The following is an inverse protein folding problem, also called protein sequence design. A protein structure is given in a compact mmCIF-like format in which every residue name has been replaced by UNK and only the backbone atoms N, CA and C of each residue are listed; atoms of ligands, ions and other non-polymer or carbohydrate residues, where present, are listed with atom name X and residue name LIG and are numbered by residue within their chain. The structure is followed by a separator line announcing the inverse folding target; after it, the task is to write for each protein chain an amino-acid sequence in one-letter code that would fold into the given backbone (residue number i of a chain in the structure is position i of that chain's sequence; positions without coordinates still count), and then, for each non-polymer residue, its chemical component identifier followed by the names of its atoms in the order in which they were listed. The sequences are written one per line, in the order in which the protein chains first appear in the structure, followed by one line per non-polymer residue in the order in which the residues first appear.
data_IF_351220155682
#
_entry.id   IF_351220155682
#
_cell.length_a   1.000
_cell.length_b   1.000
_cell.length_c   1.000
_cell.angle_alpha   90.00
_cell.angle_beta   90.00
_cell.angle_gamma   90.00
#
_symmetry.space_group_name_H-M   'P 1'
#
loop_
_entity.id
_entity.type
_entity.pdbx_description
1 polymer ?
#
# COMPACT_ATOMS: atom_id res chain seq x y z
N UNK A 1 6.41 -26.92 16.43
CA UNK A 1 5.50 -25.69 16.24
C UNK A 1 4.61 -25.55 14.83
N UNK A 2 4.86 -26.13 13.54
CA UNK A 2 4.01 -26.07 12.30
C UNK A 2 2.98 -27.30 12.60
N UNK A 3 2.79 -28.28 13.14
CA UNK A 3 2.17 -29.07 13.48
C UNK A 3 1.01 -28.89 14.82
N UNK A 4 1.63 -28.31 15.57
CA UNK A 4 0.88 -27.85 16.43
C UNK A 4 0.09 -26.86 16.32
N UNK A 5 0.27 -25.77 15.79
CA UNK A 5 -0.89 -25.22 15.05
C UNK A 5 -1.58 -25.75 13.86
N UNK A 6 -1.48 -26.50 13.34
CA UNK A 6 -2.70 -27.72 12.22
C UNK A 6 -3.18 -27.98 13.48
N UNK A 7 -2.77 -28.54 14.36
CA UNK A 7 -3.99 -29.29 15.54
C UNK A 7 -4.35 -28.38 16.22
N UNK A 8 -4.34 -27.39 16.31
CA UNK A 8 -4.98 -26.33 17.37
C UNK A 8 -6.11 -25.54 15.80
N UNK A 9 -5.81 -25.24 15.40
CA UNK A 9 -6.80 -25.02 13.40
C UNK A 9 -7.68 -25.78 13.73
N UNK A 10 -7.57 -27.40 13.91
CA UNK A 10 -8.17 -28.85 13.85
C UNK A 10 -9.57 -28.79 14.50
N UNK A 11 -8.68 -28.13 15.98
CA UNK A 11 -9.46 -28.03 17.32
C UNK A 11 -10.35 -26.94 17.25
N UNK A 12 -10.38 -25.91 16.65
CA UNK A 12 -11.31 -24.65 16.76
C UNK A 12 -12.86 -25.01 16.26
N UNK A 13 -12.87 -26.53 15.88
CA UNK A 13 -14.69 -26.86 15.09
C UNK A 13 -15.13 -27.43 16.52
N UNK A 14 -14.40 -27.93 17.28
CA UNK A 14 -14.41 -28.96 18.38
C UNK A 14 -15.94 -28.23 19.25
N UNK A 15 -16.22 -26.64 19.50
CA UNK A 15 -16.89 -26.05 20.21
C UNK A 15 -18.21 -25.62 19.62
N UNK A 16 -19.04 -25.75 19.98
CA UNK A 16 -20.27 -25.29 19.15
C UNK A 16 -20.89 -23.71 19.53
N UNK A 17 -19.96 -23.12 20.55
CA UNK A 17 -20.38 -21.60 20.66
C UNK A 17 -19.04 -20.87 20.20
N UNK A 18 -17.65 -21.42 19.61
CA UNK A 18 -16.90 -20.56 19.13
C UNK A 18 -16.72 -20.60 17.79
N UNK A 19 -16.89 -19.35 17.34
CA UNK A 19 -16.92 -19.12 15.46
C UNK A 19 -15.48 -18.62 15.79
N UNK A 20 -14.50 -19.04 14.98
CA UNK A 20 -13.26 -18.00 14.88
C UNK A 20 -12.89 -18.16 13.24
N UNK A 21 -12.51 -16.76 13.11
CA UNK A 21 -12.22 -16.41 11.75
C UNK A 21 -10.13 -16.35 11.27
N UNK A 22 -9.88 -17.19 10.78
CA UNK A 22 -8.38 -16.74 10.59
C UNK A 22 -8.25 -16.15 9.44
N UNK A 23 -7.43 -15.36 9.29
CA UNK A 23 -7.17 -14.73 7.77
C UNK A 23 -5.64 -14.48 7.79
N UNK A 24 -4.90 -14.48 6.73
CA UNK A 24 -3.91 -15.08 6.97
C UNK A 24 -3.45 -13.86 5.06
N UNK A 25 -1.92 -13.52 5.56
CA UNK A 25 -1.48 -12.51 4.42
C UNK A 25 0.01 -13.04 4.24
N UNK A 26 0.17 -13.01 2.88
CA UNK A 26 1.62 -13.57 2.53
C UNK A 26 2.21 -13.05 0.84
N UNK A 27 3.46 -12.73 0.93
CA UNK A 27 3.84 -12.42 -0.57
C UNK A 27 4.71 -12.96 -1.45
N UNK A 28 4.90 -14.45 -0.47
CA UNK A 28 5.66 -15.25 -0.49
C UNK A 28 4.85 -16.91 -0.92
N UNK A 29 3.57 -16.93 -1.65
CA UNK A 29 2.26 -17.93 -1.81
C UNK A 29 2.90 -19.71 -2.03
N UNK A 30 3.93 -19.45 -2.69
CA UNK A 30 4.71 -20.80 -2.96
C UNK A 30 5.62 -20.88 -2.12
N UNK A 31 6.14 -20.29 -1.05
CA UNK A 31 6.94 -21.09 0.22
C UNK A 31 5.46 -22.02 1.09
N UNK A 32 4.33 -21.68 0.68
CA UNK A 32 3.18 -22.62 1.20
C UNK A 32 3.21 -23.82 1.16
N UNK A 33 3.11 -24.95 2.16
CA UNK A 33 2.57 -25.89 1.83
C UNK A 33 1.49 -26.46 1.26
N UNK A 34 0.75 -27.40 0.52
CA UNK A 34 -0.55 -27.91 0.23
C UNK A 34 -1.51 -27.96 1.77
N UNK A 35 -0.65 -28.69 2.81
CA UNK A 35 -1.64 -29.20 3.97
C UNK A 35 -2.37 -27.50 4.32
N UNK A 36 -1.21 -26.54 4.50
CA UNK A 36 -2.05 -25.18 4.33
C UNK A 36 -2.73 -24.16 3.94
N UNK A 37 -2.29 -24.49 2.58
CA UNK A 37 -2.99 -24.42 1.11
C UNK A 37 -4.62 -24.70 1.53
N UNK A 38 -4.74 -26.03 1.73
CA UNK A 38 -6.44 -26.70 1.86
C UNK A 38 -7.01 -26.15 3.10
N UNK A 39 -5.97 -25.63 3.99
CA UNK A 39 -7.27 -24.79 5.41
C UNK A 39 -7.66 -23.36 4.91
N UNK A 40 -7.00 -22.86 4.02
CA UNK A 40 -7.56 -21.69 3.74
C UNK A 40 -8.35 -21.76 2.18
N UNK A 41 -9.30 -21.89 2.40
CA UNK A 41 -10.35 -21.99 1.03
C UNK A 41 -10.67 -20.89 0.29
N UNK A 42 -11.16 -19.92 0.76
CA UNK A 42 -10.88 -18.03 0.36
C UNK A 42 -9.78 -17.81 -0.13
N UNK A 43 -9.13 -17.48 -1.55
CA UNK A 43 -8.15 -16.95 -1.47
C UNK A 43 -8.09 -15.67 -2.61
N UNK A 44 -7.55 -14.78 -2.00
CA UNK A 44 -7.99 -13.15 -2.75
C UNK A 44 -6.58 -12.64 -3.06
N UNK A 45 -6.39 -12.96 -4.27
CA UNK A 45 -5.36 -11.54 -4.43
C UNK A 45 -5.41 -10.29 -4.79
N UNK A 46 -4.44 -9.25 -4.27
CA UNK A 46 -4.24 -8.34 -4.20
C UNK A 46 -3.14 -7.73 -4.72
N UNK A 47 -4.03 -6.90 -6.06
CA UNK A 47 -2.73 -6.63 -7.02
C UNK A 47 -2.36 -4.90 -7.17
N UNK A 48 -1.33 -4.26 -7.59
CA UNK A 48 -0.99 -2.85 -7.09
C UNK A 48 -2.29 -1.96 -7.95
N UNK A 49 -2.98 -1.01 -6.73
CA UNK A 49 -3.95 -0.27 -7.17
C UNK A 49 -3.68 0.46 -8.63
N UNK A 50 -4.93 0.44 -9.20
CA UNK A 50 -5.51 1.26 -9.97
C UNK A 50 -5.78 2.81 -9.69
N UNK A 51 -5.82 3.62 -10.84
CA UNK A 51 -6.00 5.27 -10.60
C UNK A 51 -6.68 5.18 -9.96
N UNK A 52 -8.56 4.87 -10.04
CA UNK A 52 -9.03 5.33 -9.30
C UNK A 52 -9.05 4.70 -7.45
N UNK A 53 -8.58 3.64 -7.18
CA UNK A 53 -8.14 3.31 -5.68
C UNK A 53 -6.71 3.85 -5.41
N UNK A 54 -5.92 4.38 -6.51
CA UNK A 54 -4.48 5.52 -5.92
C UNK A 54 -5.39 6.65 -5.56
N UNK A 55 -6.21 7.21 -5.95
CA UNK A 55 -6.99 8.18 -5.75
C UNK A 55 -7.95 8.07 -4.23
N UNK A 56 -8.44 6.85 -4.14
CA UNK A 56 -9.21 6.97 -2.70
C UNK A 56 -8.03 6.24 -1.28
N UNK A 57 -7.02 5.83 -1.98
CA UNK A 57 -6.08 5.84 -1.15
C UNK A 57 -5.07 7.37 -0.69
N UNK A 58 -4.84 8.02 -1.88
CA UNK A 58 -4.71 9.32 -1.34
C UNK A 58 -5.87 10.58 -1.09
N UNK A 59 -6.42 10.50 -1.32
CA UNK A 59 -7.92 10.88 -0.20
C UNK A 59 -7.97 10.42 1.27
N UNK A 60 -7.58 9.41 1.86
CA UNK A 60 -7.71 8.67 3.22
C UNK A 60 -6.05 8.86 4.10
N UNK A 61 -4.73 8.89 2.92
CA UNK A 61 -3.82 9.46 3.26
C UNK A 61 -3.83 11.42 3.95
N UNK A 62 -4.27 11.72 2.81
CA UNK A 62 -3.82 13.06 2.86
C UNK A 62 -5.39 13.85 3.40
N UNK A 63 -6.36 12.75 4.25
CA UNK A 63 -7.48 13.51 4.67
C UNK A 63 -7.01 14.08 6.38
N UNK A 64 -5.89 14.70 6.59
CA UNK A 64 -5.97 14.99 7.76
C UNK A 64 -4.59 16.66 7.69
N UNK A 65 -4.39 16.30 6.00
CA UNK A 65 -2.99 17.20 5.73
C UNK A 65 -3.51 18.65 5.17
N UNK A 66 -2.72 19.40 5.21
CA UNK A 66 -3.30 20.85 4.89
C UNK A 66 -3.01 21.07 3.69
N UNK A 67 -3.72 21.11 2.80
CA UNK A 67 -4.20 20.84 0.96
C UNK A 67 -4.13 22.20 0.42
N UNK A 68 -4.04 22.75 -0.66
CA UNK A 68 -4.54 23.90 -1.32
C UNK A 68 -6.09 23.68 -1.55
N UNK A 69 -6.94 24.68 -1.54
CA UNK A 69 -8.03 24.19 -2.13
C UNK A 69 -7.98 23.76 -3.42
N UNK A 70 -9.51 23.03 -3.13
CA UNK A 70 -9.42 22.60 -4.65
C UNK A 70 -8.28 20.78 -5.17
N UNK A 71 -7.18 20.48 -4.24
CA UNK A 71 -6.77 19.88 -4.43
C UNK A 71 -6.67 18.54 -5.34
N UNK A 72 -6.50 18.80 -6.74
CA UNK A 72 -6.95 17.22 -7.84
C UNK A 72 -6.25 16.09 -7.63
N UNK A 73 -6.61 15.35 -6.91
CA UNK A 73 -6.09 14.06 -6.47
C UNK A 73 -6.19 12.78 -7.38
N UNK A 74 -7.47 13.80 -8.48
CA UNK A 74 -7.10 12.07 -9.64
C UNK A 74 -5.60 12.79 -10.50
N UNK A 75 -5.30 14.33 -10.56
CA UNK A 75 -4.13 14.53 -10.95
C UNK A 75 -3.20 13.34 -10.64
N UNK A 76 -2.87 13.87 -9.44
CA UNK A 76 -1.97 12.89 -8.51
C UNK A 76 -2.21 11.32 -8.89
N UNK A 77 -2.81 10.80 -8.59
CA UNK A 77 -3.28 9.42 -8.94
C UNK A 77 -3.24 8.39 -10.31
N UNK A 78 -3.08 9.16 -11.47
CA UNK A 78 -2.47 9.29 -12.76
C UNK A 78 -1.02 9.27 -12.75
N UNK A 79 -0.35 10.31 -12.35
CA UNK A 79 1.10 10.45 -12.14
C UNK A 79 1.96 9.46 -11.37
N UNK A 80 1.29 8.50 -10.57
CA UNK A 80 1.55 8.06 -9.66
C UNK A 80 1.18 6.06 -10.20
N UNK A 81 1.33 6.06 -11.36
CA UNK A 81 0.93 4.49 -11.95
C UNK A 81 2.49 3.90 -11.42
N UNK A 82 1.79 2.74 -10.69
CA UNK A 82 2.58 1.12 -10.56
C UNK A 82 2.76 1.67 -9.14
N UNK A 83 2.62 2.19 -8.55
CA UNK A 83 3.35 2.73 -6.95
C UNK A 83 1.88 2.13 -5.90
N UNK A 84 2.38 1.12 -4.98
CA UNK A 84 1.61 0.26 -4.35
C UNK A 84 1.22 1.65 -2.73
N UNK A 85 0.59 1.02 -2.15
CA UNK A 85 0.37 1.64 -0.99
C UNK A 85 1.08 2.38 -0.15
N UNK A 86 1.97 1.73 -0.09
CA UNK A 86 3.66 2.02 0.86
C UNK A 86 4.45 3.07 -0.29
N UNK A 87 4.32 2.81 -1.26
CA UNK A 87 4.83 3.73 -1.49
C UNK A 87 4.35 5.31 -1.87
N UNK A 88 3.39 5.91 -2.13
CA UNK A 88 1.76 6.77 -2.13
C UNK A 88 2.10 7.30 -0.54
N UNK A 89 2.30 6.62 0.39
CA UNK A 89 2.51 7.03 1.61
C UNK A 89 3.67 7.55 1.55
N UNK A 90 4.48 6.86 1.63
CA UNK A 90 6.34 7.30 0.77
C UNK A 90 6.25 8.76 0.77
N UNK A 91 5.05 8.55 -0.96
CA UNK A 91 5.65 10.15 -1.64
C UNK A 91 5.14 11.08 -0.71
N UNK A 92 4.10 10.72 -0.01
CA UNK A 92 3.13 11.59 0.78
C UNK A 92 4.31 12.35 1.87
N UNK A 93 4.52 11.68 2.30
CA UNK A 93 5.83 11.75 3.44
C UNK A 93 7.06 12.97 2.62
N UNK A 94 7.90 12.63 1.54
CA UNK A 94 8.16 13.27 0.72
C UNK A 94 8.35 14.56 0.64
N UNK A 95 6.82 14.80 0.19
CA UNK A 95 5.87 16.00 -0.02
C UNK A 95 5.69 16.89 0.91
N UNK A 96 5.38 16.40 2.08
CA UNK A 96 4.98 16.88 3.51
C UNK A 96 6.26 17.72 4.11
N UNK A 97 7.61 16.75 3.46
CA UNK A 97 8.86 17.67 3.81
C UNK A 97 9.34 19.28 3.29
N UNK A 98 8.94 19.36 1.92
CA UNK A 98 9.32 20.22 1.05
C UNK A 98 8.47 21.98 1.43
N UNK A 99 7.59 22.17 2.12
CA UNK A 99 7.41 23.24 2.97
C UNK A 99 8.48 23.29 4.17
N UNK A 100 8.59 22.35 4.80
CA UNK A 100 9.75 22.25 6.11
C UNK A 100 10.90 23.09 5.27
N UNK A 101 11.18 22.81 4.35
CA UNK A 101 12.49 22.43 3.53
C UNK A 101 13.06 23.92 3.19
N UNK A 102 11.52 24.50 2.65
CA UNK A 102 11.57 25.69 2.12
C UNK A 102 11.91 27.03 3.21
N UNK A 103 10.77 26.83 4.81
CA UNK A 103 11.32 27.45 6.04
C UNK A 103 12.84 27.37 6.16
N UNK A 104 12.83 26.39 6.33
CA UNK A 104 14.84 26.46 6.64
C UNK A 104 15.62 26.75 5.80
N UNK A 105 15.15 27.06 4.68
CA UNK A 105 16.19 27.55 3.47
C UNK A 105 15.97 29.16 3.76
N UNK A 106 14.89 29.21 4.10
CA UNK A 106 14.58 30.89 4.37
C UNK A 106 14.95 31.41 5.71
N UNK A 107 15.15 30.77 6.42
CA UNK A 107 16.16 31.18 7.85
C UNK A 107 17.27 30.99 7.80
N UNK A 108 18.10 29.97 7.02
CA UNK A 108 19.11 29.98 6.73
C UNK A 108 19.79 31.65 5.95
N UNK A 109 18.77 31.76 5.13
CA UNK A 109 19.31 33.17 4.17
C UNK A 109 19.30 35.09 5.09
N UNK A 110 18.16 34.61 5.92
CA UNK A 110 17.48 35.80 6.95
C UNK A 110 19.03 35.82 8.11
N UNK A 111 19.31 34.38 8.56
CA UNK A 111 20.67 34.19 9.54
C UNK A 111 21.62 35.00 8.77
N UNK A 112 22.04 34.45 7.17
CA UNK A 112 22.97 35.05 6.75
C UNK A 112 23.15 36.23 6.56
N UNK A 113 22.06 37.22 6.30
CA UNK A 113 22.24 38.66 6.27
C UNK A 113 21.80 39.51 7.37
N UNK A 114 22.14 39.01 8.86
CA UNK A 114 21.84 38.84 10.19
C UNK A 114 20.92 39.49 10.67
N UNK A 115 19.83 39.29 9.95
CA UNK A 115 18.30 39.27 10.39
C UNK A 115 18.14 38.17 11.66
N UNK A 116 17.10 38.51 12.84
CA UNK A 116 16.16 37.00 13.00
C UNK A 116 14.67 37.40 12.51
N UNK A 117 14.14 36.08 12.12
CA UNK A 117 12.72 36.05 12.34
C UNK A 117 11.87 35.86 13.14
N UNK A 118 11.15 36.49 14.10
CA UNK A 118 10.29 36.39 15.17
C UNK A 118 9.27 36.17 14.45
N UNK A 119 9.00 34.74 15.25
CA UNK A 119 7.49 34.19 14.97
C UNK A 119 7.59 32.71 14.78
N UNK A 120 6.19 31.64 14.93
CA UNK A 120 6.20 30.58 14.39
C UNK A 120 6.48 30.53 12.81
N UNK A 121 6.62 29.28 12.73
CA UNK A 121 7.30 29.33 11.25
C UNK A 121 6.02 28.79 10.86
N UNK A 122 5.16 29.19 9.73
CA UNK A 122 3.35 28.79 9.36
C UNK A 122 4.40 28.00 8.44
N UNK A 123 3.81 26.98 7.96
CA UNK A 123 3.68 25.81 6.31
C UNK A 123 3.00 26.20 5.93
N UNK A 124 3.40 26.66 4.53
CA UNK A 124 2.17 26.96 3.10
C UNK A 124 1.32 25.45 3.00
N UNK A 125 0.39 25.46 2.76
CA UNK A 125 -0.76 24.19 2.02
C UNK A 125 0.31 23.52 0.72
N UNK A 126 -0.35 22.27 0.94
CA UNK A 126 0.75 21.22 0.27
C UNK A 126 0.05 21.61 -1.19
N UNK A 127 1.06 21.36 -2.30
CA UNK A 127 0.53 21.74 -4.08
C UNK A 127 0.93 20.39 -4.35
N UNK A 128 -0.04 19.78 -5.90
CA UNK A 128 0.22 19.03 -6.21
C UNK A 128 1.91 18.94 -6.90
N UNK A 129 2.24 19.97 -7.00
CA UNK A 129 4.00 20.24 -7.66
C UNK A 129 4.91 19.42 -6.57
N UNK A 130 4.85 19.72 -5.24
CA UNK A 130 4.89 19.05 -3.85
C UNK A 130 5.38 17.70 -4.28
N UNK A 131 4.73 17.12 -4.31
CA UNK A 131 4.17 15.57 -4.99
C UNK A 131 5.24 15.55 -5.80
N UNK A 132 4.95 15.87 -7.27
CA UNK A 132 5.29 15.63 -8.41
C UNK A 132 7.17 15.60 -8.35
N UNK A 133 7.55 16.67 -7.68
CA UNK A 133 9.18 16.73 -7.34
C UNK A 133 9.41 15.69 -6.39
N UNK A 134 8.55 15.25 -5.72
CA UNK A 134 9.01 14.29 -4.56
C UNK A 134 9.13 12.75 -5.41
N UNK A 135 8.11 12.50 -6.78
CA UNK A 135 8.80 11.47 -6.96
C UNK A 135 10.39 10.95 -7.48
N UNK A 136 10.84 11.89 -7.54
CA UNK A 136 12.46 11.73 -8.40
C UNK A 136 13.11 11.42 -6.94
N UNK A 137 12.73 11.42 -5.44
CA UNK A 137 13.18 10.96 -4.10
C UNK A 137 12.55 9.53 -3.97
N UNK A 138 11.13 9.36 -4.59
CA UNK A 138 10.54 8.00 -4.24
C UNK A 138 9.58 7.54 -5.50
N UNK A 139 10.66 6.29 -5.96
CA UNK A 139 10.08 5.96 -7.38
C UNK A 139 9.12 5.06 -6.66
N UNK A 140 8.23 3.63 -7.66
CA UNK A 140 7.87 2.86 -7.47
C UNK A 140 8.81 1.52 -6.83
N UNK A 141 8.18 0.58 -6.14
CA UNK A 141 9.15 -0.24 -5.34
C UNK A 141 8.84 -1.26 -6.11
N UNK A 142 7.66 -1.63 -6.69
CA UNK A 142 7.14 -2.86 -7.71
C UNK A 142 6.84 -2.50 -8.88
N UNK A 143 7.93 -3.26 -9.92
CA UNK A 143 7.46 -3.19 -11.31
C UNK A 143 6.18 -4.13 -11.62
N UNK A 144 5.20 -3.30 -12.19
CA UNK A 144 4.14 -3.86 -12.90
C UNK A 144 4.36 -5.35 -13.49
N UNK A 145 5.41 -5.35 -14.61
CA UNK A 145 5.81 -6.48 -15.22
C UNK A 145 6.79 -7.14 -14.50
N UNK A 146 6.88 -7.30 -13.02
CA UNK A 146 8.05 -7.80 -12.52
C UNK A 146 7.95 -9.07 -12.50
N UNK A 147 9.09 -9.79 -12.54
CA UNK A 147 8.57 -11.79 -12.75
C UNK A 147 7.75 -12.03 -11.81
N UNK A 148 8.39 -11.14 -9.98
CA UNK A 148 7.27 -11.62 -9.17
C UNK A 148 5.95 -11.61 -9.23
N UNK A 149 5.56 -10.26 -9.72
CA UNK A 149 4.34 -9.84 -9.75
C UNK A 149 3.44 -11.08 -11.27
N UNK A 150 4.32 -11.43 -11.79
CA UNK A 150 3.72 -12.63 -13.18
C UNK A 150 3.78 -13.62 -12.04
N UNK A 151 4.61 -13.95 -11.43
CA UNK A 151 4.11 -15.32 -10.90
C UNK A 151 3.41 -15.20 -9.44
N UNK A 152 2.62 -14.23 -9.01
CA UNK A 152 1.97 -14.18 -8.30
C UNK A 152 0.58 -14.27 -8.95
N UNK A 153 0.26 -13.08 -10.49
CA UNK A 153 -0.49 -13.68 -11.12
C UNK A 153 -0.75 -15.02 -11.47
N UNK A 154 0.33 -15.82 -12.03
CA UNK A 154 -0.14 -17.19 -12.05
C UNK A 154 -0.64 -18.01 -10.66
N UNK A 155 0.10 -17.53 -9.96
CA UNK A 155 -0.79 -18.44 -8.83
C UNK A 155 -1.96 -18.12 -8.27
N UNK A 156 -2.17 -16.54 -8.84
CA UNK A 156 -3.65 -16.88 -8.70
C UNK A 156 -4.55 -17.50 -9.22
N UNK A 157 -4.22 -17.78 -10.64
CA UNK A 157 -5.05 -18.27 -11.60
C UNK A 157 -5.34 -20.07 -11.25
N UNK A 158 -4.72 -20.34 -10.37
CA UNK A 158 -4.33 -21.63 -10.27
C UNK A 158 -4.66 -22.11 -8.69
N UNK A 159 -4.94 -20.54 -7.85
CA UNK A 159 -5.21 -21.32 -6.51
C UNK A 159 -6.20 -20.38 -5.87
N UNK A 160 -6.51 -18.98 -6.49
CA UNK A 160 -7.20 -17.85 -6.52
C UNK A 160 -8.75 -17.96 -6.57
N UNK A 161 -9.61 -16.90 -5.93
CA UNK A 161 -11.31 -17.03 -6.12
C UNK A 161 -10.95 -17.27 -8.20
N UNK A 162 -11.63 -18.19 -8.27
CA UNK A 162 -12.74 -17.70 -9.87
C UNK A 162 -11.27 -19.00 -10.68
N UNK A 163 -10.31 -19.72 -9.62
CA UNK A 163 -8.69 -20.13 -10.23
C UNK A 163 -9.46 -21.20 -11.23
N UNK A 164 -8.57 -21.49 -12.51
CA UNK A 164 -8.84 -22.68 -13.56
C UNK A 164 -9.15 -24.29 -12.44
N UNK A 165 -8.62 -24.58 -11.34
CA UNK A 165 -8.83 -25.66 -10.51
C UNK A 165 -10.08 -25.81 -10.09
N UNK A 166 -11.51 -25.40 -10.67
CA UNK A 166 -12.53 -25.19 -10.64
C UNK A 166 -13.07 -26.47 -11.44
N UNK A 167 -12.34 -26.68 -12.74
CA UNK A 167 -12.70 -28.20 -13.58
C UNK A 167 -12.05 -28.74 -12.99
N UNK A 168 -12.46 -30.02 -11.80
CA UNK A 168 -12.56 -31.12 -11.57
C UNK A 168 -13.47 -31.16 -12.75
N UNK A 169 -13.00 -32.95 -13.97
CA UNK A 169 -14.25 -33.35 -14.41
C UNK A 169 -15.09 -34.25 -13.72
N UNK A 170 -14.80 -34.51 -12.57
CA UNK A 170 -15.36 -35.62 -11.54
C UNK A 170 -16.08 -34.85 -10.27
N UNK A 171 -17.73 -34.27 -10.66
CA UNK A 171 -18.44 -34.06 -9.45
C UNK A 171 -19.18 -34.88 -8.80
N UNK A 172 -18.86 -35.47 -7.77
CA UNK A 172 -20.11 -35.73 -6.71
C UNK A 172 -19.98 -34.11 -6.23
#
# INVERSE_FOLDING_TARGET
MRNEFMAAWDGLRSKENQKILILGATNRPFDLDDAVIRRLPRRIYVDLPDAANRTKILKIILSRENLEPDFPYENLANATEGYSGSDLKNLCIAAAYRPVQEILEEEKEVESLGGRKDGVPVLRPLSVDDFIESKAKVGPSVAYDAASMNELRKWNDQYGEGGSRRKSPFGF
#
